data_IF_743263205092
#
_entry.id   IF_743263205092
#
_cell.length_a   1.000
_cell.length_b   1.000
_cell.length_c   1.000
_cell.angle_alpha   90.00
_cell.angle_beta   90.00
_cell.angle_gamma   90.00
#
_symmetry.space_group_name_H-M   'P 1'
#
loop_
_entity.id
_entity.type
_entity.pdbx_description
1 polymer ?
#
# COMPACT_ATOMS: atom_id res chain seq x y z
N UNK A 1 11.77 -6.76 27.83
CA UNK A 1 12.02 -7.82 27.33
C UNK A 1 12.02 -7.36 25.75
N UNK A 2 12.62 -7.09 24.95
CA UNK A 2 12.58 -7.40 23.48
C UNK A 2 11.16 -7.55 23.18
N UNK A 3 10.08 -8.44 22.99
CA UNK A 3 9.25 -9.26 23.13
C UNK A 3 8.07 -8.72 23.60
N UNK A 4 8.34 -7.64 24.62
CA UNK A 4 7.37 -6.57 25.38
C UNK A 4 6.95 -5.48 24.18
N UNK A 5 8.27 -4.98 24.07
CA UNK A 5 8.49 -3.65 23.18
C UNK A 5 7.58 -3.57 21.97
N UNK A 6 8.37 -5.31 21.17
CA UNK A 6 7.84 -5.39 19.93
C UNK A 6 6.04 -5.08 20.25
N UNK A 7 5.69 -6.10 21.05
CA UNK A 7 4.14 -5.79 21.09
C UNK A 7 3.76 -4.77 21.77
N UNK A 8 3.72 -3.70 22.15
CA UNK A 8 3.55 -2.46 22.72
C UNK A 8 3.45 -1.58 21.06
N UNK A 9 4.31 -1.87 20.88
CA UNK A 9 4.81 -1.08 19.33
C UNK A 9 3.70 -1.40 18.36
N UNK A 10 3.28 -2.50 18.12
CA UNK A 10 2.02 -3.58 17.38
C UNK A 10 0.96 -3.01 18.09
N UNK A 11 0.74 -2.65 18.97
CA UNK A 11 -0.89 -2.76 19.87
C UNK A 11 -0.84 -0.90 19.15
N UNK A 12 0.24 -0.14 19.43
CA UNK A 12 0.06 1.25 19.48
C UNK A 12 -0.66 1.44 17.50
N UNK A 13 0.38 0.43 16.83
CA UNK A 13 0.06 0.61 15.36
C UNK A 13 -1.32 0.65 14.88
N UNK A 14 -1.80 -0.65 15.94
CA UNK A 14 -3.34 -0.97 15.32
C UNK A 14 -4.26 -0.53 15.86
N UNK A 15 -4.00 -0.01 16.96
CA UNK A 15 -5.23 1.29 17.41
C UNK A 15 -4.75 2.66 16.44
N UNK A 16 -3.75 3.44 15.91
CA UNK A 16 -3.75 4.27 15.25
C UNK A 16 -4.29 3.76 13.54
N UNK A 17 -4.18 2.61 13.37
CA UNK A 17 -4.80 2.20 11.99
C UNK A 17 -6.29 2.31 12.20
N UNK A 18 -6.55 1.69 13.29
CA UNK A 18 -8.34 1.97 13.63
C UNK A 18 -8.82 3.27 13.79
N UNK A 19 -8.22 3.85 14.60
CA UNK A 19 -8.49 5.14 14.29
C UNK A 19 -8.61 6.33 13.10
N UNK A 20 -7.73 5.95 12.66
CA UNK A 20 -7.59 6.70 10.94
C UNK A 20 -8.94 6.36 9.92
N UNK A 21 -9.12 5.38 10.25
CA UNK A 21 -10.32 4.28 9.36
C UNK A 21 -11.62 4.42 9.90
N UNK A 22 -11.93 4.72 11.24
CA UNK A 22 -13.19 4.84 11.68
C UNK A 22 -14.58 5.52 10.68
N UNK A 23 -13.60 6.37 9.98
CA UNK A 23 -15.39 7.01 8.73
C UNK A 23 -15.08 6.50 7.43
N UNK A 24 -14.25 5.57 7.73
CA UNK A 24 -13.44 4.98 5.81
C UNK A 24 -11.74 5.87 5.88
N UNK A 25 -11.55 5.46 4.94
CA UNK A 25 -10.11 6.34 4.51
C UNK A 25 -9.35 5.18 3.82
N UNK A 26 -8.03 5.57 3.10
CA UNK A 26 -7.26 4.83 2.84
C UNK A 26 -5.27 5.07 3.56
N UNK A 27 -5.43 3.90 4.12
CA UNK A 27 -4.22 3.34 4.62
C UNK A 27 -2.56 3.05 3.43
N UNK A 28 -1.52 4.14 3.79
CA UNK A 28 -0.89 3.09 3.52
C UNK A 28 0.52 2.91 4.02
N UNK A 29 0.45 1.18 3.51
CA UNK A 29 1.55 0.51 4.73
C UNK A 29 1.32 0.32 6.24
N UNK A 30 2.04 0.55 7.18
CA UNK A 30 1.84 0.31 8.49
C UNK A 30 0.78 -1.32 8.90
N UNK A 31 1.19 -2.42 8.10
CA UNK A 31 0.68 -3.66 8.08
C UNK A 31 -0.34 -3.63 7.92
N UNK A 32 -1.52 -2.48 7.59
CA UNK A 32 -2.87 -1.90 7.35
C UNK A 32 -3.73 -3.60 6.65
N UNK A 33 -2.93 -4.53 5.81
CA UNK A 33 -3.24 -5.61 5.26
C UNK A 33 -3.55 -6.19 6.88
N UNK A 34 -2.90 -6.93 7.19
CA UNK A 34 -2.54 -7.40 8.33
C UNK A 34 -4.13 -7.33 9.52
N UNK A 35 -3.52 -5.58 9.96
CA UNK A 35 -4.34 -5.24 10.75
C UNK A 35 -6.30 -4.84 10.87
N UNK A 36 -6.26 -4.63 9.58
CA UNK A 36 -7.45 -4.78 9.09
C UNK A 36 -7.92 -6.12 8.47
N UNK A 37 -7.70 -7.34 8.17
CA UNK A 37 -7.95 -8.63 7.39
C UNK A 37 -8.99 -8.90 7.86
N UNK A 38 -9.17 -8.51 9.33
CA UNK A 38 -11.29 -8.85 9.35
C UNK A 38 -12.05 -7.76 9.40
N UNK A 39 -11.45 -6.52 9.22
CA UNK A 39 -12.94 -5.39 8.54
C UNK A 39 -13.62 -5.97 7.53
N UNK A 40 -14.92 -5.68 7.75
CA UNK A 40 -15.32 -5.59 6.95
C UNK A 40 -15.42 -4.04 6.44
N UNK A 41 -15.82 -4.38 4.60
CA UNK A 41 -15.40 -3.01 4.14
C UNK A 41 -14.04 -2.90 3.41
N UNK A 42 -12.79 -3.02 4.26
CA UNK A 42 -11.82 -2.80 3.83
C UNK A 42 -11.22 -4.03 2.50
N UNK A 43 -10.50 -3.17 1.55
CA UNK A 43 -9.81 -4.16 0.60
C UNK A 43 -7.75 -3.71 0.34
N UNK A 44 -7.67 -4.70 0.25
CA UNK A 44 -6.08 -4.82 0.47
C UNK A 44 -5.32 -4.66 -0.76
N UNK A 45 -4.53 -3.48 -1.08
CA UNK A 45 -3.90 -4.17 -2.63
C UNK A 45 -2.25 -3.71 -2.02
N UNK A 46 -1.50 -4.43 -3.01
CA UNK A 46 -0.60 -4.15 -3.15
C UNK A 46 -0.08 -4.06 -4.72
N UNK A 47 0.79 -2.39 -4.40
CA UNK A 47 1.00 -2.43 -5.61
C UNK A 47 2.86 -2.37 -5.47
N UNK A 48 3.42 -2.78 -6.85
CA UNK A 48 3.88 -3.69 -7.20
C UNK A 48 4.76 -2.78 -8.46
N UNK A 49 6.08 -3.01 -8.74
CA UNK A 49 7.04 -2.95 -10.06
C UNK A 49 8.33 -3.67 -10.39
N UNK A 50 8.66 -3.59 -11.90
CA UNK A 50 10.03 -4.45 -11.45
C UNK A 50 11.40 -3.19 -11.30
N UNK A 51 12.79 -3.86 -10.58
CA UNK A 51 12.64 -3.26 -9.45
C UNK A 51 13.32 -2.17 -10.82
N UNK A 52 13.69 -2.44 -11.70
CA UNK A 52 14.20 -1.07 -12.72
C UNK A 52 13.47 -0.02 -12.81
N UNK A 53 12.13 -0.29 -12.61
CA UNK A 53 10.94 1.12 -12.79
C UNK A 53 11.33 1.66 -11.45
N UNK A 54 11.63 0.66 -10.56
CA UNK A 54 11.36 1.34 -8.91
C UNK A 54 12.88 2.32 -9.04
N UNK A 55 13.91 1.88 -9.44
CA UNK A 55 15.16 2.32 -9.34
C UNK A 55 14.73 3.80 -9.89
N UNK A 56 14.52 3.85 -11.81
CA UNK A 56 14.30 4.82 -12.35
C UNK A 56 13.50 5.74 -11.32
N UNK A 57 12.39 5.56 -10.61
CA UNK A 57 11.51 6.54 -9.77
C UNK A 57 12.72 7.11 -8.72
N UNK A 58 13.33 6.19 -8.02
CA UNK A 58 13.99 6.88 -7.17
C UNK A 58 14.93 7.56 -7.53
N UNK A 59 15.49 7.35 -8.60
CA UNK A 59 16.98 8.22 -9.26
C UNK A 59 15.96 9.77 -9.83
N UNK A 60 14.81 9.45 -10.25
CA UNK A 60 13.91 10.84 -10.53
C UNK A 60 13.81 11.63 -9.41
N UNK A 61 13.15 10.89 -8.64
CA UNK A 61 13.12 11.60 -7.26
C UNK A 61 14.17 12.05 -6.01
N UNK A 62 15.32 11.51 -6.16
CA UNK A 62 15.95 11.93 -5.18
C UNK A 62 17.45 12.19 -6.02
N UNK A 63 17.65 11.88 -7.39
CA UNK A 63 19.16 12.37 -7.89
C UNK A 63 20.20 11.41 -7.69
N UNK A 64 19.89 10.28 -6.70
CA UNK A 64 20.82 9.54 -6.38
C UNK A 64 21.39 9.10 -7.71
N UNK A 65 22.81 7.92 -7.89
CA UNK A 65 22.90 7.21 -8.61
C UNK A 65 22.37 6.01 -8.60
N UNK A 66 22.58 5.47 -9.88
CA UNK A 66 21.67 4.02 -10.14
C UNK A 66 22.17 2.62 -9.13
N UNK A 67 23.37 3.06 -8.60
CA UNK A 67 23.65 1.67 -7.41
C UNK A 67 22.88 2.43 -6.45
N UNK A 68 23.40 3.56 -5.42
CA UNK A 68 22.66 3.91 -4.51
C UNK A 68 21.27 3.97 -4.29
N UNK A 69 20.68 4.21 -5.60
CA UNK A 69 19.02 3.94 -5.76
C UNK A 69 18.56 2.58 -5.65
N UNK A 70 18.99 1.57 -6.33
CA UNK A 70 19.13 0.36 -6.48
C UNK A 70 18.99 -0.37 -4.88
N UNK A 71 20.18 -0.04 -4.16
CA UNK A 71 20.63 -0.28 -2.94
C UNK A 71 19.62 0.00 -1.44
N UNK A 72 18.88 1.40 -2.07
CA UNK A 72 17.81 2.00 -1.40
C UNK A 72 16.24 0.93 -1.50
N UNK A 73 16.20 0.84 -3.15
CA UNK A 73 14.80 -0.16 -2.92
C UNK A 73 15.44 -1.69 -2.26
N UNK A 74 16.26 -1.93 -2.71
CA UNK A 74 16.23 -3.48 -1.79
C UNK A 74 16.54 -3.77 -0.26
N UNK A 75 17.10 -2.19 0.01
CA UNK A 75 16.99 -2.32 1.73
C UNK A 75 15.82 -1.94 2.14
N UNK A 76 14.73 -0.96 1.35
CA UNK A 76 13.49 -0.78 2.27
C UNK A 76 12.65 -2.05 1.73
N UNK A 77 12.52 -2.62 0.90
CA UNK A 77 12.27 -4.32 0.34
C UNK A 77 12.46 -5.16 1.86
N UNK A 78 13.80 -5.12 2.41
CA UNK A 78 14.24 -5.84 3.39
C UNK A 78 13.66 -5.61 4.30
N UNK A 79 13.47 -4.36 4.45
CA UNK A 79 13.49 -3.63 6.23
C UNK A 79 12.00 -3.89 6.54
N UNK A 80 11.08 -3.73 4.84
CA UNK A 80 9.58 -3.50 5.46
C UNK A 80 9.18 -5.53 5.64
N UNK A 81 9.82 -6.15 5.31
CA UNK A 81 9.81 -7.51 5.39
C UNK A 81 10.10 -7.91 6.99
N UNK A 82 11.17 -7.65 7.00
CA UNK A 82 11.60 -7.86 8.37
C UNK A 82 11.04 -7.19 9.73
N UNK A 83 10.46 -6.01 9.58
CA UNK A 83 9.86 -5.36 10.81
C UNK A 83 8.63 -6.05 10.81
N UNK A 84 7.59 -6.69 9.56
CA UNK A 84 6.48 -7.24 9.52
C UNK A 84 6.64 -8.81 10.58
N UNK A 85 7.74 -9.12 9.82
CA UNK A 85 8.55 -10.67 10.90
C UNK A 85 8.47 -10.27 12.26
N UNK A 86 9.21 -9.03 12.46
CA UNK A 86 9.88 -9.21 14.14
C UNK A 86 8.57 -8.71 14.92
N UNK A 87 7.89 -7.93 14.14
CA UNK A 87 6.56 -7.00 15.05
C UNK A 87 5.03 -7.96 14.88
N UNK A 88 4.93 -8.85 14.24
CA UNK A 88 3.68 -9.10 13.77
C UNK A 88 3.39 -10.89 13.41
N UNK A 89 4.57 -11.43 12.97
CA UNK A 89 5.26 -12.60 12.99
C UNK A 89 4.49 -13.03 11.27
N UNK A 90 4.29 -12.49 10.61
CA UNK A 90 3.79 -12.48 8.99
C UNK A 90 4.61 -11.94 8.25
N UNK A 91 4.56 -12.66 6.94
CA UNK A 91 4.71 -11.74 5.24
C UNK A 91 4.02 -10.82 4.49
N UNK A 92 4.70 -9.68 4.78
CA UNK A 92 3.90 -8.80 3.63
C UNK A 92 3.59 -8.96 2.29
N UNK A 93 4.95 -10.11 2.21
CA UNK A 93 5.21 -10.60 0.35
C UNK A 93 4.02 -11.45 0.38
N UNK A 94 3.06 -12.16 0.56
CA UNK A 94 2.68 -12.96 0.51
C UNK A 94 1.53 -12.88 -0.04
N UNK A 95 1.00 -12.95 -1.59
CA UNK A 95 0.01 -12.58 -1.94
C UNK A 95 -1.37 -12.98 -1.79
N UNK A 96 -1.37 -13.87 -1.17
CA UNK A 96 -2.94 -14.55 -0.60
C UNK A 96 -3.30 -13.40 0.72
N UNK A 97 -2.68 -12.49 1.24
CA UNK A 97 -2.94 -11.40 2.33
C UNK A 97 -3.65 -10.13 1.21
N UNK A 98 -3.85 -10.35 0.23
CA UNK A 98 -4.10 -8.67 -0.62
C UNK A 98 -5.30 -9.26 -1.30
N UNK A 99 -6.39 -8.75 -1.62
CA UNK A 99 -7.13 -8.70 -2.73
C UNK A 99 -7.00 -8.66 -3.94
N UNK A 100 -5.90 -7.40 -4.22
CA UNK A 100 -5.45 -7.52 -5.70
C UNK A 100 -3.71 -7.01 -5.52
N UNK A 101 -2.87 -7.48 -6.13
CA UNK A 101 -1.40 -7.12 -6.69
C UNK A 101 -1.38 -6.47 -7.72
N UNK A 102 -1.35 -5.45 -7.97
CA UNK A 102 -1.12 -4.78 -9.19
C UNK A 102 0.21 -4.12 -9.74
N UNK A 103 0.55 -4.40 -10.92
CA UNK A 103 1.99 -4.00 -11.66
C UNK A 103 1.91 -2.87 -12.06
N UNK A 104 2.48 -1.35 -11.27
CA UNK A 104 2.34 -0.38 -11.21
C UNK A 104 3.27 0.00 -12.80
N UNK A 105 4.49 -0.96 -12.99
CA UNK A 105 5.48 -0.84 -13.74
C UNK A 105 4.99 -1.14 -15.66
N UNK A 106 3.69 -1.40 -15.57
CA UNK A 106 2.92 -1.39 -16.93
C UNK A 106 1.33 -1.09 -16.96
N UNK A 107 0.99 -0.03 -16.01
CA UNK A 107 -0.20 0.95 -16.25
C UNK A 107 0.07 2.54 -15.56
N UNK A 108 -0.83 2.84 -16.25
CA UNK A 108 -0.90 4.57 -15.50
C UNK A 108 -1.33 4.73 -14.65
N UNK A 109 -0.57 5.87 -13.72
CA UNK A 109 -2.27 6.14 -12.45
C UNK A 109 -3.71 6.30 -12.86
N UNK A 110 -4.17 6.44 -13.79
CA UNK A 110 -5.40 6.63 -13.83
C UNK A 110 -6.18 5.27 -13.84
N UNK A 111 -5.52 4.32 -14.93
CA UNK A 111 -5.64 2.75 -15.27
C UNK A 111 -5.92 1.73 -13.72
N UNK A 112 -4.55 2.62 -12.97
CA UNK A 112 -4.72 2.18 -11.35
C UNK A 112 -5.75 2.19 -10.52
N UNK A 113 -6.32 3.88 -11.09
CA UNK A 113 -7.50 4.02 -9.71
C UNK A 113 -8.80 3.42 -10.21
N UNK A 114 -8.70 3.59 -11.37
CA UNK A 114 -10.08 2.90 -12.16
C UNK A 114 -10.24 1.33 -11.79
N UNK A 115 -9.24 0.75 -11.98
CA UNK A 115 -9.58 -0.32 -11.04
C UNK A 115 -9.92 -0.75 -9.88
N UNK A 116 -8.88 0.13 -9.03
CA UNK A 116 -9.11 -0.08 -7.49
C UNK A 116 -10.76 0.48 -7.38
N UNK A 117 -11.07 1.56 -7.99
CA UNK A 117 -12.41 2.22 -7.55
C UNK A 117 -13.50 1.02 -8.50
N UNK A 118 -13.69 0.40 -9.11
CA UNK A 118 -14.73 -0.67 -9.69
C UNK A 118 -14.38 -1.90 -9.41
N UNK A 119 -13.38 -2.10 -8.48
CA UNK A 119 -13.44 -3.38 -7.55
C UNK A 119 -14.10 -3.13 -6.49
N UNK A 120 -13.66 -2.20 -5.84
CA UNK A 120 -14.34 -1.53 -4.63
C UNK A 120 -15.36 -1.40 -4.47
N UNK A 121 -16.05 -1.09 -5.83
CA UNK A 121 -17.84 -0.92 -5.63
C UNK A 121 -18.27 -2.23 -6.40
N UNK A 122 -17.71 -3.00 -6.56
CA UNK A 122 -18.45 -4.06 -6.60
C UNK A 122 -18.24 -5.20 -6.02
N UNK A 123 -17.07 -5.06 -4.52
CA UNK A 123 -16.69 -6.23 -4.06
C UNK A 123 -17.87 -5.51 -2.37
N UNK A 124 -18.14 -4.47 -2.70
CA UNK A 124 -18.58 -3.95 -1.47
C UNK A 124 -20.00 -2.84 -1.94
N UNK A 125 -20.85 -3.23 -2.50
CA UNK A 125 -22.05 -2.51 -3.03
C UNK A 125 -22.59 -1.73 -2.01
N UNK A 126 -22.94 -2.24 -0.96
CA UNK A 126 -23.44 -1.27 0.31
C UNK A 126 -22.29 -0.19 0.53
N UNK A 127 -21.27 -0.26 0.31
CA UNK A 127 -20.57 0.59 0.62
C UNK A 127 -20.50 1.94 -0.50
N UNK A 128 -21.38 2.88 -0.83
CA UNK A 128 -21.59 4.07 -1.65
C UNK A 128 -19.92 5.00 -1.53
N UNK A 129 -19.69 5.31 -2.70
CA UNK A 129 -19.16 6.28 -2.36
C UNK A 129 -20.00 7.89 -1.97
N UNK A 130 -19.21 8.36 -0.36
CA UNK A 130 -19.59 9.94 -0.24
C UNK A 130 -20.19 10.69 -1.08
N UNK A 131 -21.18 11.51 -0.91
CA UNK A 131 -21.85 12.64 -2.08
C UNK A 131 -21.05 13.62 -2.19
N UNK A 132 -20.32 13.67 -3.42
CA UNK A 132 -18.84 15.06 -3.54
C UNK A 132 -18.01 14.22 -4.11
N UNK A 133 -18.00 12.79 -4.09
CA UNK A 133 -16.30 12.34 -4.69
C UNK A 133 -16.82 11.73 -6.25
N UNK A 134 -17.14 12.68 -7.02
CA UNK A 134 -17.08 12.43 -8.25
C UNK A 134 -15.70 12.49 -8.68
N UNK A 135 -15.07 11.07 -9.36
CA UNK A 135 -13.86 11.38 -9.97
C UNK A 135 -14.05 12.10 -11.26
N UNK A 136 -13.87 13.82 -11.37
CA UNK A 136 -13.53 13.98 -12.44
C UNK A 136 -12.71 14.14 -12.75
N UNK A 137 -12.62 12.70 -14.25
CA UNK A 137 -11.32 12.29 -14.52
C UNK A 137 -10.42 14.05 -14.95
N UNK A 138 -9.64 14.72 -14.31
CA UNK A 138 -8.55 15.87 -14.99
C UNK A 138 -7.72 15.31 -15.70
N UNK A 139 -7.73 15.05 -17.26
CA UNK A 139 -7.07 14.70 -18.16
C UNK A 139 -5.98 15.61 -18.08
N UNK A 140 -4.98 15.99 -16.79
CA UNK A 140 -3.92 16.75 -16.58
C UNK A 140 -2.49 15.42 -16.69
N UNK A 141 -2.38 15.10 -18.05
CA UNK A 141 -1.16 15.14 -18.31
C UNK A 141 0.31 15.12 -17.28
N UNK A 142 0.10 14.55 -16.71
CA UNK A 142 1.41 13.56 -16.74
C UNK A 142 1.70 12.20 -16.80
N UNK A 143 1.25 11.44 -17.63
CA UNK A 143 1.27 9.81 -17.64
C UNK A 143 2.56 9.91 -18.27
N UNK A 144 3.52 9.91 -16.70
CA UNK A 144 4.45 8.81 -17.11
C UNK A 144 4.75 8.03 -15.88
N UNK A 145 5.13 7.08 -15.34
CA UNK A 145 5.00 5.44 -15.15
C UNK A 145 6.61 5.50 -14.97
#
# INVERSE_FOLDING_TARGET
>A
TEMSANRKIAAENTQHVLAAVDKGGVVLGRNGALVLGKVVGAMHIRLIAPLGKRIERVIHTTGLPASEAAEQCRAEDRIRAEMSQALYRWNPNSDESYDLVINTGSMTYQQIVDLIVDMYQRKYPGYQSLPGYGFSGNTGHDATN
#
